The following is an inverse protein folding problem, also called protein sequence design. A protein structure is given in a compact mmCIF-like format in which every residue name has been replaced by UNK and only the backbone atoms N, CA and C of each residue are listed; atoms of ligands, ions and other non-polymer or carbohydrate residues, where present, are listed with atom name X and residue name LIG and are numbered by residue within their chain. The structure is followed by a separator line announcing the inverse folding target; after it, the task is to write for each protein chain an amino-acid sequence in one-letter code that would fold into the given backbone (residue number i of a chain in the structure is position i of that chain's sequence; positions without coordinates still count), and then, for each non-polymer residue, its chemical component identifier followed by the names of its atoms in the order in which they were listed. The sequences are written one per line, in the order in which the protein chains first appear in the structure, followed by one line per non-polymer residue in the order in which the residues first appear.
data_IF_379134326645
#
_entry.id   IF_379134326645
#
_cell.length_a   1.000
_cell.length_b   1.000
_cell.length_c   1.000
_cell.angle_alpha   90.00
_cell.angle_beta   90.00
_cell.angle_gamma   90.00
#
_symmetry.space_group_name_H-M   'P 1'
#
loop_
_entity.id
_entity.type
_entity.pdbx_description
1 polymer ?
#
# COMPACT_ATOMS: atom_id res chain seq x y z
N UNK A 1 -31.04 2.55 -59.56
CA UNK A 1 -29.75 1.81 -59.38
C UNK A 1 -29.12 1.95 -58.01
N UNK A 2 -28.27 0.95 -57.63
CA UNK A 2 -27.22 1.57 -56.52
C UNK A 2 -27.58 1.45 -54.94
N UNK A 3 -27.61 0.90 -54.23
CA UNK A 3 -28.24 1.50 -52.77
C UNK A 3 -26.09 1.41 -52.36
N UNK A 4 -25.55 2.88 -51.58
CA UNK A 4 -24.54 2.86 -50.67
C UNK A 4 -24.48 2.70 -49.73
N UNK A 5 -24.63 1.57 -48.67
CA UNK A 5 -24.56 1.53 -46.93
C UNK A 5 -22.83 2.01 -46.85
N UNK A 6 -22.98 3.27 -46.12
CA UNK A 6 -21.53 3.71 -45.43
C UNK A 6 -22.13 3.47 -44.11
N UNK A 7 -21.05 2.16 -43.57
CA UNK A 7 -20.83 1.80 -42.29
C UNK A 7 -19.49 2.56 -41.98
N UNK A 8 -19.86 3.29 -40.98
CA UNK A 8 -19.16 3.92 -40.20
C UNK A 8 -18.37 3.48 -39.07
N UNK A 9 -17.22 2.84 -38.84
CA UNK A 9 -16.89 2.41 -37.75
C UNK A 9 -16.16 2.86 -36.82
N UNK A 10 -16.81 3.48 -35.79
CA UNK A 10 -16.30 4.45 -34.67
C UNK A 10 -15.74 3.58 -34.05
N UNK A 11 -13.98 3.69 -34.19
CA UNK A 11 -13.17 3.19 -33.64
C UNK A 11 -13.08 3.56 -32.06
N UNK A 12 -13.60 2.62 -30.91
CA UNK A 12 -13.73 2.85 -29.53
C UNK A 12 -12.11 2.91 -29.11
N UNK A 13 -11.33 3.93 -29.43
CA UNK A 13 -10.15 4.22 -28.66
C UNK A 13 -10.29 4.06 -27.29
N UNK A 14 -10.13 2.88 -26.60
CA UNK A 14 -9.99 2.27 -25.71
C UNK A 14 -8.27 2.79 -24.62
N UNK A 15 -8.15 3.83 -24.37
CA UNK A 15 -7.30 4.34 -23.71
C UNK A 15 -6.91 3.55 -22.46
N UNK A 16 -6.15 2.41 -22.55
CA UNK A 16 -5.56 1.96 -21.46
C UNK A 16 -4.87 2.69 -20.55
N UNK A 17 -5.37 3.49 -19.99
CA UNK A 17 -4.16 4.24 -18.96
C UNK A 17 -4.04 3.52 -17.93
N UNK A 18 -2.77 3.23 -18.14
CA UNK A 18 -2.31 1.60 -16.75
C UNK A 18 -1.62 3.26 -16.09
N UNK A 19 -2.62 3.12 -14.94
CA UNK A 19 -2.50 4.07 -13.82
C UNK A 19 -1.40 3.14 -12.75
N UNK A 20 0.32 3.80 -13.00
CA UNK A 20 1.22 3.44 -11.92
C UNK A 20 0.18 3.70 -10.35
N UNK A 21 -0.13 2.82 -9.83
CA UNK A 21 -1.17 2.69 -8.76
C UNK A 21 -0.13 3.53 -7.68
N UNK A 22 -0.17 4.51 -7.40
CA UNK A 22 0.48 5.34 -6.39
C UNK A 22 -0.68 4.41 -4.81
N UNK A 23 0.24 4.06 -3.99
CA UNK A 23 -0.35 3.53 -2.69
C UNK A 23 0.03 4.37 -1.83
N UNK A 24 -0.95 4.38 -0.14
CA UNK A 24 -0.15 4.65 0.67
C UNK A 24 -0.83 3.91 1.67
N UNK A 25 -0.46 4.24 3.22
CA UNK A 25 -0.92 3.78 4.69
C UNK A 25 -2.69 4.04 4.46
N UNK A 26 -3.55 3.31 4.62
CA UNK A 26 -4.84 3.58 5.23
C UNK A 26 -4.93 4.61 6.20
N UNK A 27 -6.08 5.95 5.95
CA UNK A 27 -6.03 6.08 7.66
C UNK A 27 -6.95 5.27 8.53
N UNK A 28 -6.41 5.37 10.09
CA UNK A 28 -6.81 4.63 10.83
C UNK A 28 -8.50 4.22 10.65
N UNK A 29 -9.16 5.54 10.64
CA UNK A 29 -10.62 5.52 10.02
C UNK A 29 -11.39 4.71 9.36
N UNK A 30 -10.35 4.33 8.40
CA UNK A 30 -10.72 3.78 6.60
C UNK A 30 -10.49 1.83 7.11
N UNK A 31 -9.45 1.45 8.01
CA UNK A 31 -9.83 0.21 8.09
C UNK A 31 -10.72 -0.41 9.32
N UNK A 32 -11.23 -1.63 8.86
CA UNK A 32 -12.09 -1.84 9.39
C UNK A 32 -11.58 -3.47 10.00
N UNK A 33 -12.67 -3.79 11.13
CA UNK A 33 -12.27 -4.63 12.01
C UNK A 33 -13.20 -5.51 12.08
N UNK A 34 -13.19 -7.02 11.17
CA UNK A 34 -14.16 -7.99 11.51
C UNK A 34 -13.46 -9.46 12.30
N UNK A 35 -13.73 -9.94 13.04
CA UNK A 35 -13.17 -11.39 13.82
C UNK A 35 -12.21 -11.36 13.56
N UNK A 36 -11.52 -10.39 14.58
CA UNK A 36 -9.99 -10.02 14.84
C UNK A 36 -8.99 -9.67 13.47
N UNK A 37 -9.80 -9.38 12.63
CA UNK A 37 -8.66 -9.50 11.53
C UNK A 37 -9.30 -8.15 10.83
N UNK A 38 -8.10 -7.19 10.37
CA UNK A 38 -8.41 -5.86 10.37
C UNK A 38 -7.85 -6.07 8.67
N UNK A 39 -8.79 -5.28 7.85
CA UNK A 39 -8.77 -5.14 6.49
C UNK A 39 -9.15 -3.40 5.91
N UNK A 40 -8.10 -3.05 5.02
CA UNK A 40 -8.70 -1.90 4.48
C UNK A 40 -8.19 -1.53 2.69
N UNK A 41 -8.99 -1.62 1.93
CA UNK A 41 -8.99 -1.06 0.89
C UNK A 41 -7.30 -0.69 0.17
N UNK A 42 -7.33 -1.32 -0.81
CA UNK A 42 -5.95 -0.61 -2.10
C UNK A 42 -6.40 -0.20 -3.35
N UNK A 43 -5.64 0.52 -3.53
CA UNK A 43 -6.01 1.74 -4.49
C UNK A 43 -5.90 1.33 -6.15
N UNK A 44 -5.21 -0.30 -6.27
CA UNK A 44 -5.27 -1.73 -7.13
C UNK A 44 -6.05 -2.42 -6.79
N UNK A 45 -7.29 -2.83 -8.02
CA UNK A 45 -7.83 -3.99 -7.36
C UNK A 45 -7.26 -5.09 -6.98
N UNK A 46 -7.93 -5.82 -6.34
CA UNK A 46 -8.02 -7.05 -5.82
C UNK A 46 -6.66 -6.99 -4.71
N UNK A 47 -5.75 -6.05 -4.57
CA UNK A 47 -4.98 -6.17 -3.68
C UNK A 47 -5.80 -5.68 -2.57
N UNK A 48 -5.06 -5.73 -1.02
CA UNK A 48 -5.86 -5.25 0.12
C UNK A 48 -4.78 -4.69 1.38
N UNK A 49 -5.08 -4.16 2.19
CA UNK A 49 -4.20 -3.93 3.93
C UNK A 49 -4.66 -5.13 4.67
N UNK A 50 -3.98 -6.24 5.01
CA UNK A 50 -4.17 -7.21 5.94
C UNK A 50 -3.85 -6.99 7.27
N UNK A 51 -4.19 -7.48 8.74
CA UNK A 51 -3.49 -7.87 9.84
C UNK A 51 -4.17 -8.40 10.55
N UNK A 52 -3.89 -9.30 11.12
CA UNK A 52 -4.50 -10.17 12.20
C UNK A 52 -4.01 -9.60 13.62
N UNK A 53 -5.04 -9.71 14.49
CA UNK A 53 -5.13 -8.82 16.21
C UNK A 53 -4.63 -10.05 17.15
N UNK A 54 -3.17 -9.66 17.93
CA UNK A 54 -2.79 -10.60 18.98
C UNK A 54 -3.42 -10.23 20.11
N UNK A 55 -4.16 -8.99 19.90
CA UNK A 55 -4.90 -9.14 21.83
C UNK A 55 -6.06 -10.48 21.46
N UNK A 56 -6.45 -10.67 22.96
CA UNK A 56 -7.64 -10.95 23.24
C UNK A 56 -8.86 -10.55 23.02
N UNK A 57 -9.27 -9.57 23.20
CA UNK A 57 -10.09 -8.69 22.63
C UNK A 57 -9.64 -7.84 21.59
N UNK A 58 -9.90 -8.03 20.42
CA UNK A 58 -9.53 -6.50 19.28
C UNK A 58 -10.53 -5.70 19.58
N UNK A 59 -9.21 -4.02 18.93
CA UNK A 59 -9.95 -3.21 19.06
C UNK A 59 -9.75 -2.19 17.68
N UNK A 60 -10.88 -1.20 17.96
CA UNK A 60 -10.94 -0.33 16.19
C UNK A 60 -9.27 0.51 16.72
N UNK A 61 -8.47 0.88 15.44
CA UNK A 61 -7.46 1.49 15.36
C UNK A 61 -7.82 2.78 15.22
N UNK A 62 -6.86 3.24 16.03
CA UNK A 62 -6.95 4.73 16.60
C UNK A 62 -5.66 5.87 16.22
N UNK A 63 -4.63 5.61 16.05
CA UNK A 63 -3.32 6.09 15.74
C UNK A 63 -2.95 5.50 14.95
N UNK A 64 -1.99 6.25 13.82
CA UNK A 64 -1.29 5.75 12.66
C UNK A 64 0.06 6.52 13.56
N UNK A 65 0.80 5.09 13.32
CA UNK A 65 2.31 5.80 14.20
C UNK A 65 3.74 5.79 13.24
N UNK A 66 3.72 4.97 11.69
CA UNK A 66 4.29 4.79 10.84
C UNK A 66 4.43 4.07 10.24
N UNK A 67 5.22 4.17 9.27
CA UNK A 67 5.66 2.98 8.04
C UNK A 67 6.90 2.36 7.95
N UNK A 68 7.14 1.30 8.02
CA UNK A 68 8.31 0.41 7.46
C UNK A 68 8.32 0.04 5.92
N UNK A 69 9.95 0.43 5.10
CA UNK A 69 10.14 -0.03 3.51
C UNK A 69 11.56 -1.05 3.61
N UNK A 70 11.29 -2.12 3.34
CA UNK A 70 12.42 -3.02 3.22
C UNK A 70 12.74 -2.57 1.56
N UNK A 71 14.15 -2.10 1.60
CA UNK A 71 14.71 -1.96 0.19
C UNK A 71 15.46 -3.14 -0.49
N UNK A 72 15.58 -3.21 -1.65
CA UNK A 72 15.57 -4.55 -2.48
C UNK A 72 17.01 -4.76 -1.97
N UNK A 73 17.52 -6.24 -1.62
CA UNK A 73 18.90 -6.42 -1.51
C UNK A 73 19.99 -5.34 -0.71
N UNK A 74 19.21 -5.12 0.74
CA UNK A 74 19.68 -4.17 1.72
C UNK A 74 20.37 -2.45 0.67
N UNK A 75 20.03 -2.45 -0.57
CA UNK A 75 20.87 -0.94 -1.21
C UNK A 75 19.78 -0.22 -0.99
N UNK A 76 20.28 0.66 -0.50
CA UNK A 76 19.97 2.62 -0.77
C UNK A 76 19.53 2.68 -2.33
N UNK A 77 18.25 3.53 -2.46
CA UNK A 77 17.97 3.95 -2.54
C UNK A 77 16.55 3.73 -4.43
N UNK A 78 15.20 3.30 -3.21
CA UNK A 78 14.44 2.84 -3.46
C UNK A 78 13.35 2.21 -4.37
N UNK A 79 13.93 1.15 -4.32
CA UNK A 79 13.17 -0.25 -4.67
C UNK A 79 13.55 -1.02 -3.73
N UNK A 80 12.47 -1.57 -3.89
CA UNK A 80 12.11 -2.27 -2.38
C UNK A 80 10.50 -2.56 -2.04
N UNK A 81 10.39 -3.06 -0.94
CA UNK A 81 8.79 -3.51 -1.01
C UNK A 81 8.32 -2.65 0.28
N UNK A 82 7.26 -2.54 0.44
CA UNK A 82 6.58 -1.85 1.54
C UNK A 82 6.68 -3.04 2.67
N UNK A 83 6.85 -2.92 3.93
CA UNK A 83 6.81 -4.06 4.63
C UNK A 83 5.31 -3.81 5.66
N UNK A 84 5.26 -3.03 6.38
CA UNK A 84 4.16 -2.37 7.07
C UNK A 84 3.98 -1.14 7.39
N UNK A 85 2.46 -1.16 8.07
CA UNK A 85 1.80 0.64 8.38
C UNK A 85 1.66 0.31 9.95
N UNK A 86 2.14 0.98 10.54
CA UNK A 86 2.24 0.37 11.99
C UNK A 86 1.06 1.82 12.52
N UNK A 87 -0.16 0.65 13.73
CA UNK A 87 -0.93 1.48 14.00
C UNK A 87 -1.34 0.96 15.78
N UNK A 88 -1.54 1.92 16.43
CA UNK A 88 -2.47 1.67 17.79
C UNK A 88 -3.78 1.52 18.03
N UNK A 89 -4.03 0.23 17.95
CA UNK A 89 -5.90 0.26 18.54
C UNK A 89 -5.62 0.97 19.77
N UNK A 90 -7.45 0.97 20.10
CA UNK A 90 -8.00 1.22 21.36
C UNK A 90 -7.57 0.99 22.61
N UNK A 91 -7.30 -0.42 22.64
CA UNK A 91 -6.98 -1.11 23.63
C UNK A 91 -5.10 -1.08 24.66
N UNK A 92 -4.69 -0.04 23.03
CA UNK A 92 -3.48 0.28 23.22
C UNK A 92 -2.07 -1.03 22.31
N UNK A 93 -2.77 -1.83 21.90
CA UNK A 93 -1.88 -2.44 21.32
C UNK A 93 -1.73 -2.30 20.06
N UNK A 94 -0.41 -2.64 19.33
CA UNK A 94 -0.07 -2.68 18.17
C UNK A 94 -0.63 -3.03 17.11
N UNK A 95 -0.59 -2.97 15.81
CA UNK A 95 -0.72 -3.70 14.55
C UNK A 95 -0.01 -3.07 13.52
N UNK A 96 0.58 -3.95 12.62
CA UNK A 96 1.25 -4.69 11.81
C UNK A 96 0.31 -4.46 10.25
N UNK A 97 -0.18 -3.56 9.71
CA UNK A 97 -0.84 -3.38 8.25
C UNK A 97 0.10 -4.21 7.61
N UNK A 98 0.12 -5.18 7.29
CA UNK A 98 0.59 -5.20 5.75
C UNK A 98 -0.60 -5.34 4.21
N UNK A 99 0.42 -5.16 3.01
CA UNK A 99 -0.02 -4.93 1.51
C UNK A 99 -0.11 -6.05 1.40
N UNK A 100 -0.96 -6.57 1.27
CA UNK A 100 -1.16 -7.90 0.11
C UNK A 100 -1.72 -7.71 -1.34
N UNK A 101 -0.49 -8.37 -2.44
CA UNK A 101 -0.84 -8.40 -3.84
C UNK A 101 -1.62 -9.50 -4.12
N UNK A 102 -2.66 -9.60 -5.10
CA UNK A 102 -3.35 -10.42 -5.77
C UNK A 102 -2.80 -10.89 -6.63
N UNK A 103 -1.29 -10.69 -7.56
CA UNK A 103 -0.84 -11.26 -8.39
C UNK A 103 0.08 -12.13 -7.68
N UNK A 104 0.14 -13.30 -9.00
CA UNK A 104 0.91 -14.41 -8.97
C UNK A 104 2.47 -14.42 -8.60
N UNK A 105 3.15 -13.18 -8.93
CA UNK A 105 4.45 -12.85 -8.06
C UNK A 105 4.35 -11.39 -7.65
N UNK A 106 5.09 -11.24 -6.88
CA UNK A 106 4.87 -9.70 -5.75
C UNK A 106 5.39 -8.62 -6.40
N UNK A 107 5.22 -7.69 -6.57
CA UNK A 107 5.73 -6.83 -7.61
C UNK A 107 6.43 -5.99 -6.61
N UNK A 108 7.54 -5.22 -7.08
CA UNK A 108 8.27 -4.52 -6.31
C UNK A 108 7.74 -2.68 -6.10
N UNK A 109 8.08 -2.13 -5.34
CA UNK A 109 7.87 -1.09 -5.26
C UNK A 109 8.70 -0.01 -4.86
N UNK A 110 8.17 1.40 -5.24
CA UNK A 110 9.09 2.55 -4.80
C UNK A 110 8.56 3.69 -3.98
N UNK A 111 10.14 4.52 -3.41
CA UNK A 111 8.90 5.94 -2.95
C UNK A 111 8.11 6.36 -3.95
N UNK A 112 6.88 7.11 -3.30
CA UNK A 112 6.09 7.84 -4.52
C UNK A 112 6.90 9.44 -3.70
N UNK A 113 7.08 9.72 -2.41
CA UNK A 113 7.52 10.89 -2.28
C UNK A 113 8.48 10.25 -1.21
N UNK A 114 9.70 10.81 -1.23
CA UNK A 114 10.94 10.13 -0.86
C UNK A 114 11.54 11.18 0.22
N UNK A 115 10.82 12.28 0.46
CA UNK A 115 11.04 13.47 1.39
C UNK A 115 10.75 12.77 3.23
N UNK A 116 9.58 12.14 3.13
CA UNK A 116 8.78 11.16 3.73
C UNK A 116 9.25 10.13 4.82
N UNK A 117 10.39 9.43 3.99
CA UNK A 117 11.25 8.35 4.17
C UNK A 117 12.58 8.46 4.49
N UNK A 118 13.09 7.91 5.41
CA UNK A 118 14.47 8.16 6.34
C UNK A 118 15.30 6.70 6.46
N UNK A 119 16.48 6.43 5.80
CA UNK A 119 16.99 5.53 5.87
C UNK A 119 17.15 5.25 7.49
N UNK A 120 17.26 4.19 8.20
CA UNK A 120 17.24 3.78 9.68
C UNK A 120 18.25 2.69 9.26
N UNK A 121 19.18 2.18 10.29
CA UNK A 121 20.02 0.55 10.16
C UNK A 121 19.35 0.13 11.63
N UNK A 122 18.83 -1.01 11.59
CA UNK A 122 18.51 -1.76 12.32
C UNK A 122 19.03 -2.40 13.20
N UNK A 123 19.19 -2.53 14.85
CA UNK A 123 20.05 -3.67 15.15
C UNK A 123 20.67 -4.65 14.99
N UNK A 124 20.12 -5.47 13.57
CA UNK A 124 20.51 -6.48 13.48
C UNK A 124 21.31 -6.01 11.65
N UNK A 125 21.84 -4.58 11.46
CA UNK A 125 23.06 -4.23 10.46
C UNK A 125 21.90 -4.12 8.77
N UNK A 126 20.53 -4.43 9.30
CA UNK A 126 19.77 -4.32 8.10
C UNK A 126 19.33 -2.82 7.70
N UNK A 127 19.52 -1.98 6.50
CA UNK A 127 19.34 -0.90 6.27
C UNK A 127 17.53 -1.10 5.82
N UNK A 128 16.66 -0.22 6.62
CA UNK A 128 15.50 -0.05 6.53
C UNK A 128 15.32 1.41 6.50
N UNK A 129 13.54 1.67 5.73
CA UNK A 129 13.46 2.99 5.51
C UNK A 129 12.00 3.30 6.54
N UNK A 130 12.26 4.40 7.75
CA UNK A 130 10.73 5.12 8.34
C UNK A 130 10.04 6.06 7.50
N UNK A 131 8.95 5.76 7.57
CA UNK A 131 8.40 6.92 7.44
C UNK A 131 6.96 7.74 8.93
N UNK A 132 7.58 8.15 9.30
CA UNK A 132 7.49 8.69 11.08
C UNK A 132 6.19 9.64 10.70
N UNK A 133 4.97 10.08 9.93
CA UNK A 133 4.82 11.34 9.01
C UNK A 133 3.54 11.40 9.91
N UNK A 134 2.79 12.56 10.24
CA UNK A 134 1.42 12.51 11.16
C UNK A 134 0.41 11.62 10.44
N UNK A 135 0.16 12.12 8.63
CA UNK A 135 -0.73 11.59 8.47
C UNK A 135 -0.55 10.18 7.23
N UNK A 136 -1.12 9.11 7.56
CA UNK A 136 -1.10 7.79 7.30
C UNK A 136 -0.80 7.83 5.24
N UNK A 137 -0.89 8.18 4.72
CA UNK A 137 -1.49 8.62 3.25
C UNK A 137 -0.15 9.94 3.01
N UNK A 138 0.69 10.24 3.48
CA UNK A 138 2.20 10.81 3.74
C UNK A 138 2.98 9.39 3.21
N UNK A 139 3.13 8.15 3.81
CA UNK A 139 3.85 7.34 4.19
C UNK A 139 3.55 6.35 2.51
N UNK A 140 3.75 7.12 1.48
CA UNK A 140 3.09 6.69 0.02
C UNK A 140 4.50 5.89 -1.41
N UNK A 141 4.16 5.05 -1.55
CA UNK A 141 4.49 4.64 -2.65
C UNK A 141 4.06 4.06 -3.95
N UNK A 142 4.84 3.97 -5.30
CA UNK A 142 4.44 3.62 -6.51
C UNK A 142 4.39 2.04 -6.95
N UNK A 143 3.53 1.08 -7.22
CA UNK A 143 4.06 -0.36 -7.47
C UNK A 143 4.36 -0.11 -8.98
N UNK A 144 5.69 -0.96 -8.84
CA UNK A 144 6.47 -0.83 -10.21
C UNK A 144 6.01 -2.12 -11.36
N UNK A 145 5.21 -2.47 -11.89
CA UNK A 145 4.96 -2.84 -13.20
C UNK A 145 6.36 -3.54 -13.69
#
# INVERSE_FOLDING_TARGET
MKVVYVFVCALFYSAVALASGTESCPAAGDVTLRAGVYTAPSSRAGNEWVAVSSAAVPSQLETFEGAVFYPQDNQPGAVGRIGYCEYKARDRSRVNLHYRQSAASERSMRFANTENWRPVESGLGLVVYECNAAIASNCAFSIVD
#
